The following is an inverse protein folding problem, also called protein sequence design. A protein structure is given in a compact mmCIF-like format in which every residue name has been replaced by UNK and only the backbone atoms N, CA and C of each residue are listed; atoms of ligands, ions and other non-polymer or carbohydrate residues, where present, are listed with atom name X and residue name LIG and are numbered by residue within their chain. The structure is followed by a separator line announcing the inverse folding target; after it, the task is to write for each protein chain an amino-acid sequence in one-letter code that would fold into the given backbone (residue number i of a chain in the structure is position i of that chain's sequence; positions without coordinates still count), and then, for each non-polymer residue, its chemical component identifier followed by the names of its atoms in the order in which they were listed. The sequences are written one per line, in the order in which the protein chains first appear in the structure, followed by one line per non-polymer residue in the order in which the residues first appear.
data_IF_911496013413
#
_entry.id   IF_911496013413
#
_cell.length_a   1.000
_cell.length_b   1.000
_cell.length_c   1.000
_cell.angle_alpha   90.00
_cell.angle_beta   90.00
_cell.angle_gamma   90.00
#
_symmetry.space_group_name_H-M   'P 1'
#
loop_
_entity.id
_entity.type
_entity.pdbx_description
1 polymer ?
#
# COMPACT_ATOMS: atom_id res chain seq x y z
N UNK A 1 -18.21 -41.92 61.96
CA UNK A 1 -17.54 -41.96 60.53
C UNK A 1 -18.45 -41.56 59.37
N UNK A 2 -19.65 -41.06 59.70
CA UNK A 2 -20.26 -40.56 58.16
C UNK A 2 -19.65 -39.27 57.85
N UNK A 3 -18.86 -38.05 58.62
CA UNK A 3 -18.12 -36.78 57.76
C UNK A 3 -17.05 -36.89 57.32
N UNK A 4 -16.29 -38.05 57.44
CA UNK A 4 -14.74 -37.95 56.96
C UNK A 4 -14.80 -38.13 55.21
N UNK A 5 -15.93 -39.33 54.46
CA UNK A 5 -16.40 -39.52 53.09
C UNK A 5 -16.94 -38.28 52.23
N UNK A 6 -17.90 -37.59 53.00
CA UNK A 6 -18.55 -36.25 52.41
C UNK A 6 -17.28 -35.16 51.92
N UNK A 7 -16.21 -34.66 52.92
CA UNK A 7 -15.03 -33.55 52.88
C UNK A 7 -14.01 -34.38 52.25
N UNK A 8 -14.04 -35.77 52.03
CA UNK A 8 -13.05 -36.11 50.90
C UNK A 8 -13.44 -36.06 49.13
N UNK A 9 -14.58 -36.10 49.27
CA UNK A 9 -14.90 -35.54 47.91
C UNK A 9 -14.78 -34.57 47.48
N UNK A 10 -15.11 -33.70 48.05
CA UNK A 10 -14.76 -31.83 48.01
C UNK A 10 -13.76 -32.08 47.49
N UNK A 11 -12.92 -32.16 48.63
CA UNK A 11 -11.00 -31.83 48.43
C UNK A 11 -10.66 -32.69 47.32
N UNK A 12 -11.27 -33.68 46.50
CA UNK A 12 -11.11 -34.29 45.38
C UNK A 12 -11.29 -33.49 44.41
N UNK A 13 -12.81 -32.86 44.20
CA UNK A 13 -13.15 -32.65 43.56
C UNK A 13 -12.72 -30.84 42.75
N UNK A 14 -12.77 -30.00 44.33
CA UNK A 14 -11.52 -28.86 44.47
C UNK A 14 -9.97 -28.92 43.30
N UNK A 15 -9.49 -30.14 43.91
CA UNK A 15 -8.11 -30.61 43.27
C UNK A 15 -8.22 -31.07 41.91
N UNK A 16 -9.45 -31.43 40.91
CA UNK A 16 -9.67 -31.82 39.78
C UNK A 16 -10.20 -30.72 39.28
N UNK A 17 -11.00 -30.17 39.50
CA UNK A 17 -11.10 -28.55 38.85
C UNK A 17 -9.85 -27.54 38.56
N UNK A 18 -8.62 -27.69 40.07
CA UNK A 18 -7.65 -26.40 39.64
C UNK A 18 -6.84 -27.39 38.91
N UNK A 19 -6.91 -28.70 38.50
CA UNK A 19 -5.58 -29.44 38.31
C UNK A 19 -5.91 -29.34 35.98
N UNK A 20 -7.71 -29.88 36.50
CA UNK A 20 -7.90 -28.89 34.82
C UNK A 20 -8.00 -27.29 34.36
N UNK A 21 -8.21 -26.46 35.66
CA UNK A 21 -8.03 -25.09 35.04
C UNK A 21 -6.63 -25.00 35.13
N UNK A 22 -5.34 -25.03 35.47
CA UNK A 22 -3.75 -24.83 35.34
C UNK A 22 -3.40 -26.20 34.37
N UNK A 23 -3.89 -27.16 33.54
CA UNK A 23 -3.48 -27.58 32.72
C UNK A 23 -3.89 -27.29 31.46
N UNK A 24 -4.89 -26.60 31.02
CA UNK A 24 -5.25 -25.54 29.78
C UNK A 24 -4.98 -24.21 29.36
N UNK A 25 -3.41 -24.14 30.56
CA UNK A 25 -3.12 -23.07 30.06
C UNK A 25 -1.49 -23.59 29.44
N UNK A 26 -1.48 -24.13 28.16
CA UNK A 26 -0.68 -24.17 27.67
C UNK A 26 -1.20 -23.28 26.16
N UNK A 27 0.20 -22.57 25.42
CA UNK A 27 0.24 -21.25 24.34
C UNK A 27 -0.87 -20.03 24.06
N UNK A 28 -1.17 -19.22 24.98
CA UNK A 28 -1.98 -17.86 24.94
C UNK A 28 -0.61 -16.85 25.13
N UNK A 29 0.67 -17.52 25.04
CA UNK A 29 1.61 -16.04 25.21
C UNK A 29 3.00 -16.40 24.59
N UNK A 30 2.37 -17.20 23.15
CA UNK A 30 3.17 -17.30 21.39
C UNK A 30 2.95 -16.83 20.79
N UNK A 31 2.55 -15.51 20.11
CA UNK A 31 1.82 -14.87 19.06
C UNK A 31 2.38 -13.49 19.06
N UNK A 32 2.89 -12.82 20.33
CA UNK A 32 3.26 -11.09 19.93
C UNK A 32 4.45 -10.91 18.95
N UNK A 33 5.33 -11.87 18.75
CA UNK A 33 5.92 -11.49 17.60
C UNK A 33 5.28 -11.21 16.21
N UNK A 34 5.53 -10.15 15.59
CA UNK A 34 4.94 -9.86 14.27
C UNK A 34 6.22 -11.42 13.07
N UNK A 35 5.48 -12.02 12.47
CA UNK A 35 6.12 -12.60 11.93
C UNK A 35 7.00 -12.58 10.87
N UNK A 36 8.67 -12.82 11.43
CA UNK A 36 9.94 -12.24 10.50
C UNK A 36 9.34 -12.78 9.27
N UNK A 37 9.37 -11.77 8.16
CA UNK A 37 8.66 -12.18 6.59
C UNK A 37 10.16 -13.00 6.42
N UNK A 38 10.18 -14.26 6.27
CA UNK A 38 10.72 -15.41 6.08
C UNK A 38 10.83 -15.74 4.54
N UNK A 39 10.44 -15.35 4.20
CA UNK A 39 9.75 -15.46 2.47
C UNK A 39 10.84 -14.05 1.76
N UNK A 40 12.17 -14.01 1.59
CA UNK A 40 12.18 -12.71 0.35
C UNK A 40 12.39 -13.51 -0.67
N UNK A 41 11.39 -13.19 -1.39
CA UNK A 41 10.98 -13.28 -3.12
C UNK A 41 12.47 -12.77 -4.04
N UNK A 42 13.53 -13.11 -4.20
CA UNK A 42 14.27 -12.92 -4.97
C UNK A 42 13.93 -13.41 -6.14
N UNK A 43 14.34 -12.51 -7.62
CA UNK A 43 14.19 -12.48 -8.75
C UNK A 43 15.17 -12.03 -9.68
N UNK A 44 15.46 -12.73 -10.62
CA UNK A 44 17.22 -12.66 -11.22
C UNK A 44 16.72 -12.43 -12.99
N UNK A 45 17.52 -11.76 -13.52
CA UNK A 45 17.01 -11.51 -14.90
C UNK A 45 18.24 -10.85 -15.33
N UNK A 46 18.17 -10.87 -17.07
CA UNK A 46 19.68 -10.96 -17.58
C UNK A 46 19.52 -10.05 -18.50
N UNK A 47 18.12 -9.32 -19.15
CA UNK A 47 17.74 -8.28 -20.04
C UNK A 47 16.73 -7.20 -19.09
N UNK A 48 16.72 -7.25 -17.95
CA UNK A 48 15.97 -5.93 -17.54
C UNK A 48 15.62 -6.43 -16.31
N UNK A 49 15.45 -5.40 -15.33
CA UNK A 49 14.77 -5.40 -14.00
C UNK A 49 13.66 -5.23 -13.43
N UNK A 50 12.34 -4.93 -13.13
CA UNK A 50 11.64 -4.25 -12.58
C UNK A 50 11.25 -4.84 -10.59
N UNK A 51 11.25 -3.46 -10.10
CA UNK A 51 10.81 -4.10 -8.52
C UNK A 51 9.73 -2.78 -8.07
N UNK A 52 8.65 -3.47 -7.43
CA UNK A 52 7.37 -2.44 -7.19
C UNK A 52 6.89 -3.30 -6.28
N UNK A 53 5.67 -2.49 -5.35
CA UNK A 53 5.46 -2.80 -4.05
C UNK A 53 4.48 -3.70 -4.22
N UNK A 54 3.59 -3.42 -5.55
CA UNK A 54 2.78 -4.99 -5.99
C UNK A 54 3.47 -5.87 -7.31
N UNK A 55 2.50 -6.76 -7.06
CA UNK A 55 3.10 -7.98 -8.17
C UNK A 55 2.45 -7.64 -9.58
N UNK A 56 1.60 -7.19 -9.87
CA UNK A 56 1.36 -6.79 -10.96
C UNK A 56 1.08 -5.67 -11.50
N UNK A 57 2.11 -4.24 -10.51
CA UNK A 57 2.50 -3.31 -11.05
C UNK A 57 4.28 -3.90 -11.65
N UNK A 58 4.86 -4.78 -11.31
CA UNK A 58 5.86 -5.14 -11.18
C UNK A 58 5.86 -6.19 -12.81
N UNK A 59 4.97 -7.21 -12.86
CA UNK A 59 4.55 -7.52 -14.43
C UNK A 59 4.06 -6.98 -15.37
N UNK A 60 3.88 -5.62 -15.05
CA UNK A 60 3.64 -4.50 -16.29
C UNK A 60 4.62 -3.60 -16.64
N UNK A 61 5.70 -3.72 -15.51
CA UNK A 61 6.77 -2.57 -15.76
C UNK A 61 7.92 -3.94 -16.60
N UNK A 62 7.62 -5.09 -16.37
CA UNK A 62 8.65 -5.83 -17.13
C UNK A 62 7.92 -6.19 -18.24
N UNK A 63 6.53 -6.66 -18.26
CA UNK A 63 6.19 -6.04 -19.94
C UNK A 63 6.52 -5.06 -20.74
N UNK A 64 6.24 -4.09 -20.23
CA UNK A 64 6.90 -2.80 -20.68
C UNK A 64 8.38 -3.13 -21.64
N UNK A 65 9.27 -3.93 -20.27
CA UNK A 65 10.80 -3.70 -20.97
C UNK A 65 10.84 -4.94 -22.09
N UNK A 66 9.90 -5.87 -21.83
CA UNK A 66 9.75 -7.02 -23.07
C UNK A 66 9.44 -6.43 -24.12
N UNK A 67 8.43 -5.43 -24.27
CA UNK A 67 8.03 -4.51 -25.60
C UNK A 67 9.68 -3.85 -26.38
N UNK A 68 10.45 -3.74 -25.50
CA UNK A 68 11.33 -3.07 -26.08
C UNK A 68 11.26 -1.66 -25.54
N UNK A 69 10.72 -1.04 -24.80
CA UNK A 69 10.58 0.16 -23.76
C UNK A 69 11.80 0.16 -22.75
N UNK A 70 12.31 1.46 -22.74
CA UNK A 70 13.64 1.56 -21.47
C UNK A 70 12.88 1.59 -19.67
N UNK A 71 13.74 1.77 -19.05
CA UNK A 71 13.51 1.84 -17.79
C UNK A 71 12.81 3.23 -17.68
N UNK A 72 12.77 4.21 -18.06
CA UNK A 72 11.91 5.42 -17.95
C UNK A 72 10.54 4.81 -18.73
N UNK A 73 10.18 4.21 -19.46
CA UNK A 73 9.19 3.56 -20.09
C UNK A 73 8.19 2.99 -19.03
N UNK A 74 8.86 1.76 -18.53
CA UNK A 74 8.96 0.91 -17.65
C UNK A 74 8.39 1.65 -16.55
N UNK A 75 9.01 2.59 -15.78
CA UNK A 75 8.81 3.15 -14.59
C UNK A 75 7.55 4.38 -14.22
N UNK A 76 7.02 4.66 -15.62
CA UNK A 76 6.12 5.57 -16.14
C UNK A 76 4.46 4.60 -15.64
N UNK A 77 4.83 3.35 -16.26
CA UNK A 77 3.41 2.18 -16.33
C UNK A 77 3.49 1.38 -14.94
N UNK A 78 4.65 1.60 -14.32
CA UNK A 78 4.69 0.91 -12.73
C UNK A 78 3.81 1.92 -11.82
N UNK A 79 3.81 3.14 -12.18
CA UNK A 79 3.71 4.69 -11.56
C UNK A 79 2.15 4.46 -11.46
N UNK A 80 1.95 3.99 -12.84
CA UNK A 80 0.03 4.15 -13.11
C UNK A 80 -0.21 3.03 -12.82
N UNK A 81 0.30 1.78 -12.41
CA UNK A 81 -0.15 0.40 -12.18
C UNK A 81 -0.39 0.52 -10.75
N UNK A 82 0.99 1.26 -9.50
CA UNK A 82 0.44 1.42 -8.32
C UNK A 82 -0.59 2.26 -7.46
N UNK A 83 -0.75 3.33 -8.65
CA UNK A 83 -1.95 4.02 -8.41
C UNK A 83 -3.34 3.17 -8.67
N UNK A 84 -3.21 2.04 -8.88
CA UNK A 84 -4.64 1.31 -9.03
C UNK A 84 -4.59 0.29 -8.40
N UNK A 85 -3.06 -0.72 -7.82
CA UNK A 85 -2.94 -1.60 -7.08
C UNK A 85 -2.19 -1.56 -5.72
N UNK A 86 -1.89 -0.18 -5.04
CA UNK A 86 -1.24 0.66 -3.94
C UNK A 86 -2.43 1.60 -3.87
N UNK A 87 -3.61 1.93 -3.68
CA UNK A 87 -4.03 3.81 -3.54
C UNK A 87 -3.70 4.09 -2.66
N UNK A 88 -3.22 4.12 -1.15
CA UNK A 88 -3.10 4.22 0.22
C UNK A 88 -1.41 5.01 -0.39
N UNK A 89 -0.45 4.90 -1.31
CA UNK A 89 0.71 5.60 -1.32
C UNK A 89 1.23 6.00 -3.14
N UNK A 90 0.74 4.92 -4.00
CA UNK A 90 0.45 4.98 -5.16
C UNK A 90 -0.52 6.51 -5.77
N UNK A 91 -0.34 7.30 -6.54
CA UNK A 91 -0.64 8.27 -6.66
C UNK A 91 -0.77 8.97 -8.16
N UNK A 92 -2.02 9.82 -8.76
CA UNK A 92 -1.68 10.27 -9.91
C UNK A 92 -1.83 12.17 -9.34
N UNK A 93 -2.31 11.93 -8.26
CA UNK A 93 -3.00 13.42 -7.77
C UNK A 93 -2.01 13.80 -6.58
N UNK A 94 -0.79 13.43 -6.42
CA UNK A 94 0.14 13.79 -5.49
C UNK A 94 1.60 14.11 -5.80
N UNK A 95 2.83 13.77 -5.52
CA UNK A 95 4.17 13.99 -6.53
C UNK A 95 4.74 13.41 -6.15
N UNK A 96 6.51 13.82 -6.53
CA UNK A 96 7.23 13.27 -6.04
C UNK A 96 8.40 13.32 -6.71
N UNK A 97 9.47 12.02 -6.87
CA UNK A 97 11.37 12.47 -7.52
C UNK A 97 11.51 11.20 -8.36
N UNK A 98 11.73 11.27 -9.69
CA UNK A 98 12.54 10.42 -10.39
C UNK A 98 14.06 10.49 -10.73
N UNK A 99 14.60 9.53 -10.42
CA UNK A 99 16.17 9.84 -10.62
C UNK A 99 16.41 8.94 -12.16
N UNK A 100 17.26 8.88 -12.63
CA UNK A 100 17.48 8.63 -14.07
C UNK A 100 19.00 8.32 -14.67
N UNK A 101 19.48 7.51 -14.49
CA UNK A 101 20.79 7.13 -14.69
C UNK A 101 20.71 7.02 -16.97
N UNK A 102 21.43 7.50 -17.00
CA UNK A 102 21.78 6.94 -18.45
C UNK A 102 22.97 6.25 -18.78
N UNK A 103 22.86 4.98 -19.91
CA UNK A 103 24.25 4.40 -20.09
C UNK A 103 25.18 5.38 -20.45
N UNK A 104 25.17 6.19 -21.11
CA UNK A 104 26.23 6.92 -21.56
C UNK A 104 26.64 8.65 -20.78
N UNK A 105 25.74 8.83 -20.15
CA UNK A 105 25.92 10.05 -18.89
C UNK A 105 26.45 9.46 -17.58
N UNK A 106 27.27 10.30 -17.25
CA UNK A 106 28.34 10.47 -16.21
C UNK A 106 27.26 11.37 -14.75
N UNK A 107 26.18 11.56 -15.51
CA UNK A 107 25.24 12.66 -14.75
C UNK A 107 24.07 11.85 -14.18
N UNK A 108 23.31 12.11 -13.05
CA UNK A 108 21.84 11.31 -13.02
C UNK A 108 21.10 12.66 -12.55
N UNK A 109 20.41 12.59 -14.10
CA UNK A 109 19.13 13.33 -13.97
C UNK A 109 18.32 13.31 -13.31
N UNK A 110 17.59 14.49 -12.15
CA UNK A 110 16.67 14.55 -11.43
C UNK A 110 15.24 15.04 -12.04
N UNK A 111 14.31 14.55 -11.83
CA UNK A 111 12.77 15.42 -12.37
C UNK A 111 12.20 15.54 -10.85
N UNK A 112 12.19 16.78 -10.67
CA UNK A 112 10.86 17.13 -9.25
C UNK A 112 10.18 17.51 -9.94
N UNK A 113 9.06 17.21 -9.44
CA UNK A 113 7.09 16.92 -9.52
C UNK A 113 6.77 16.57 -8.18
N UNK A 114 7.62 17.32 -7.07
CA UNK A 114 6.71 17.69 -5.86
C UNK A 114 5.65 18.63 -6.26
N UNK A 115 4.62 18.41 -5.05
CA UNK A 115 3.10 19.20 -4.74
C UNK A 115 4.23 20.60 -4.63
N UNK A 116 3.04 21.39 -5.06
CA UNK A 116 3.27 22.86 -4.63
C UNK A 116 2.00 23.48 -4.36
N UNK A 117 2.12 24.81 -2.84
CA UNK A 117 1.15 24.78 -2.67
C UNK A 117 0.59 25.82 -3.93
N UNK A 118 -1.21 25.79 -3.62
CA UNK A 118 -1.54 27.02 -4.79
C UNK A 118 -1.42 28.49 -4.58
N UNK A 119 -2.02 29.09 -5.39
CA UNK A 119 -1.40 30.66 -5.56
C UNK A 119 -2.37 31.07 -4.40
N UNK A 120 -3.04 30.78 -3.98
CA UNK A 120 -4.29 31.44 -3.02
C UNK A 120 -3.52 31.36 -1.50
N UNK A 121 -2.44 30.51 -1.46
CA UNK A 121 -2.18 29.99 -0.34
C UNK A 121 -1.42 31.07 0.57
N UNK A 122 -1.78 30.73 1.92
CA UNK A 122 -1.07 32.00 3.24
C UNK A 122 -0.51 31.23 4.15
N UNK A 123 0.16 31.90 4.87
CA UNK A 123 1.16 31.56 5.76
C UNK A 123 0.49 30.81 7.37
N UNK A 124 -0.76 31.97 7.44
CA UNK A 124 -1.90 31.53 8.46
C UNK A 124 -2.61 30.47 8.12
N UNK A 125 -2.91 30.41 6.94
CA UNK A 125 -3.81 29.33 6.13
C UNK A 125 -4.58 28.18 7.27
N UNK A 126 -3.43 27.67 8.12
CA UNK A 126 -3.48 26.47 8.88
C UNK A 126 -3.73 26.79 10.30
N UNK A 127 -3.91 28.17 10.40
CA UNK A 127 -4.17 28.71 12.42
C UNK A 127 -5.32 28.44 13.10
N UNK A 128 -6.27 28.22 11.99
CA UNK A 128 -7.74 27.83 13.07
C UNK A 128 -8.35 26.60 11.66
N UNK A 129 -7.33 25.44 11.30
CA UNK A 129 -7.84 24.67 10.53
C UNK A 129 -6.84 23.71 10.70
N UNK A 130 -6.33 22.72 12.10
CA UNK A 130 -5.14 21.84 11.48
C UNK A 130 -5.31 20.30 11.07
N UNK A 131 -6.80 20.27 10.62
CA UNK A 131 -7.14 18.92 10.13
C UNK A 131 -6.24 18.26 8.81
N UNK A 132 -5.95 17.08 9.35
CA UNK A 132 -4.90 16.59 8.05
C UNK A 132 -6.07 16.15 7.12
N UNK A 133 -7.04 16.10 7.58
CA UNK A 133 -8.40 15.94 5.98
C UNK A 133 -8.82 17.25 6.02
N UNK A 134 -8.49 18.42 5.73
CA UNK A 134 -8.92 19.70 4.87
C UNK A 134 -8.42 19.68 3.49
N UNK A 135 -9.47 20.21 2.60
CA UNK A 135 -8.86 20.33 1.19
C UNK A 135 -7.80 21.51 1.03
N UNK A 136 -7.64 22.63 2.37
CA UNK A 136 -6.60 23.00 2.01
C UNK A 136 -4.94 22.27 2.59
N UNK A 137 -4.74 21.19 3.04
CA UNK A 137 -3.84 20.35 2.63
C UNK A 137 -3.21 19.64 1.49
N UNK A 138 -3.92 19.94 0.25
CA UNK A 138 -3.94 19.57 -1.31
C UNK A 138 -3.14 20.58 -1.94
N UNK A 139 -1.50 20.35 -1.84
CA UNK A 139 -1.06 20.64 -2.82
C UNK A 139 -1.32 20.58 -4.26
N UNK A 140 -0.75 21.39 -5.62
CA UNK A 140 -1.11 21.38 -6.51
C UNK A 140 -0.15 19.93 -6.61
N UNK A 141 -1.27 19.08 -8.17
CA UNK A 141 -0.87 17.33 -8.04
C UNK A 141 0.75 18.04 -9.13
N UNK A 142 1.43 16.92 -8.89
CA UNK A 142 2.97 17.19 -10.22
C UNK A 142 3.25 15.77 -10.79
N UNK A 143 2.29 14.75 -9.93
CA UNK A 143 2.97 13.46 -10.50
C UNK A 143 2.89 13.28 -11.91
N UNK A 144 1.51 12.89 -12.37
CA UNK A 144 1.31 13.12 -14.08
C UNK A 144 2.39 13.74 -15.05
N UNK A 145 2.39 15.03 -14.45
CA UNK A 145 3.19 16.17 -15.44
C UNK A 145 4.61 15.79 -15.45
N UNK A 146 4.91 15.62 -14.33
CA UNK A 146 6.95 14.78 -13.84
C UNK A 146 6.89 13.65 -14.70
N UNK A 147 5.96 12.74 -14.84
CA UNK A 147 6.01 11.26 -15.26
C UNK A 147 6.13 11.78 -17.10
N UNK A 148 4.94 12.61 -17.72
CA UNK A 148 5.09 12.93 -19.11
C UNK A 148 6.05 13.80 -19.07
N UNK A 149 6.83 14.71 -18.13
CA UNK A 149 8.18 14.90 -18.56
C UNK A 149 9.17 13.94 -19.11
N UNK A 150 9.51 13.47 -17.86
CA UNK A 150 10.40 12.22 -17.99
C UNK A 150 10.12 11.28 -19.32
N UNK A 151 9.28 11.36 -19.74
CA UNK A 151 8.76 10.33 -20.91
C UNK A 151 8.62 10.70 -22.63
N UNK A 152 8.79 12.10 -21.99
CA UNK A 152 9.08 12.49 -23.69
C UNK A 152 10.50 13.42 -23.62
N UNK A 153 11.13 13.64 -22.87
CA UNK A 153 12.87 13.23 -22.61
C UNK A 153 13.28 12.03 -23.23
N UNK A 154 13.05 11.29 -22.37
CA UNK A 154 13.95 9.89 -22.48
C UNK A 154 13.02 8.25 -22.76
N UNK A 155 11.61 8.72 -22.74
CA UNK A 155 10.69 7.31 -23.48
C UNK A 155 10.82 7.16 -24.91
N UNK A 156 10.62 5.94 -25.08
CA UNK A 156 11.02 5.02 -26.17
C UNK A 156 9.55 4.75 -26.86
N UNK A 157 8.94 3.88 -26.08
CA UNK A 157 7.29 3.43 -26.28
C UNK A 157 6.15 4.62 -26.25
N UNK A 158 5.19 4.95 -27.26
CA UNK A 158 4.30 5.95 -26.71
C UNK A 158 3.67 5.93 -25.39
N UNK A 159 2.78 7.19 -25.16
CA UNK A 159 2.78 7.23 -23.80
C UNK A 159 1.34 6.18 -23.77
N UNK A 160 0.45 6.40 -24.83
CA UNK A 160 -0.74 5.32 -24.57
C UNK A 160 -0.19 3.68 -24.07
N UNK A 161 1.08 3.27 -24.77
CA UNK A 161 1.48 2.04 -24.17
C UNK A 161 2.09 1.50 -23.01
N UNK A 162 2.46 2.57 -22.42
CA UNK A 162 2.51 2.91 -20.81
C UNK A 162 1.23 2.60 -20.02
N UNK A 163 0.62 3.94 -20.47
CA UNK A 163 -0.81 3.70 -19.75
C UNK A 163 -2.02 2.56 -19.87
N UNK A 164 -2.14 2.26 -20.98
CA UNK A 164 -3.22 1.14 -21.01
C UNK A 164 -3.17 0.31 -20.24
N UNK A 165 -2.11 -0.72 -19.93
CA UNK A 165 -2.15 -1.98 -19.03
C UNK A 165 -3.02 -1.44 -17.42
N UNK A 166 -2.48 -0.07 -17.14
CA UNK A 166 -3.08 0.39 -16.09
C UNK A 166 -4.45 0.74 -15.92
N UNK A 167 -4.97 1.36 -16.96
CA UNK A 167 -6.59 1.27 -17.37
C UNK A 167 -7.02 0.01 -17.44
N UNK A 168 -6.45 -0.88 -18.22
CA UNK A 168 -7.18 -1.88 -18.58
C UNK A 168 -7.46 -2.93 -16.90
N UNK A 169 -6.14 -2.58 -16.14
CA UNK A 169 -6.35 -3.06 -14.82
C UNK A 169 -7.60 -2.80 -13.62
N UNK A 170 -7.22 -1.47 -13.87
CA UNK A 170 -8.59 -0.75 -13.02
C UNK A 170 -9.92 -1.31 -13.72
N UNK A 171 -10.02 -1.08 -14.84
CA UNK A 171 -11.78 -1.49 -15.81
C UNK A 171 -12.12 -3.14 -15.02
N UNK A 172 -11.10 -3.68 -15.16
CA UNK A 172 -11.36 -5.44 -14.89
C UNK A 172 -11.37 -5.67 -13.51
N UNK A 173 -10.75 -4.97 -12.88
CA UNK A 173 -10.42 -5.53 -11.54
C UNK A 173 -9.33 -6.01 -11.37
N UNK A 174 -8.66 -6.42 -10.72
CA UNK A 174 -7.47 -7.02 -9.70
C UNK A 174 -7.82 -7.80 -8.65
N UNK A 175 -7.10 -9.11 -8.39
CA UNK A 175 -7.05 -9.62 -6.73
C UNK A 175 -6.17 -8.72 -5.73
N UNK A 176 -6.98 -8.22 -4.58
CA UNK A 176 -6.84 -7.37 -3.43
C UNK A 176 -5.81 -8.64 -2.73
N UNK A 177 -4.48 -8.23 -2.39
CA UNK A 177 -3.74 -8.75 -2.15
C UNK A 177 -4.31 -8.03 -0.22
N UNK A 178 -2.85 -9.41 0.76
CA UNK A 178 -3.13 -8.82 2.20
C UNK A 178 -3.23 -7.89 2.71
N UNK A 179 -2.37 -6.66 2.13
CA UNK A 179 -2.03 -5.57 2.97
C UNK A 179 -2.67 -4.63 2.28
N UNK A 180 -3.40 -4.58 0.76
CA UNK A 180 -4.12 -3.81 0.50
C UNK A 180 -5.91 -3.91 1.16
N UNK A 181 -6.39 -5.19 1.37
CA UNK A 181 -7.39 -5.98 2.09
C UNK A 181 -6.89 -5.09 3.72
N UNK A 182 -5.90 -4.81 4.78
CA UNK A 182 -5.83 -4.71 5.82
C UNK A 182 -5.63 -3.39 6.03
N UNK A 183 -4.94 -2.39 4.52
CA UNK A 183 -5.07 -1.07 4.98
C UNK A 183 -6.83 -0.51 4.66
N UNK A 184 -7.51 -1.00 3.53
CA UNK A 184 -8.78 -0.92 3.06
C UNK A 184 -9.33 -0.81 4.85
N UNK A 185 -9.80 -2.09 5.23
CA UNK A 185 -10.23 -2.81 6.57
C UNK A 185 -9.60 -1.64 7.64
N UNK A 186 -9.09 -1.02 8.16
CA UNK A 186 -8.14 -0.09 8.64
C UNK A 186 -9.26 1.55 8.42
N UNK A 187 -9.49 1.90 7.22
CA UNK A 187 -9.81 2.70 6.48
C UNK A 187 -11.94 2.79 7.00
N UNK A 188 -12.10 1.76 7.43
CA UNK A 188 -13.56 0.81 7.48
C UNK A 188 -13.70 1.08 9.10
N UNK A 189 -12.58 1.24 9.60
CA UNK A 189 -12.48 1.08 11.36
C UNK A 189 -12.98 2.76 11.42
N UNK A 190 -12.59 3.42 10.89
CA UNK A 190 -12.52 5.08 11.32
C UNK A 190 -14.38 5.63 11.24
N UNK A 191 -14.21 6.56 12.69
CA UNK A 191 -15.61 6.89 13.29
C UNK A 191 -16.39 7.77 12.11
N UNK A 192 -15.56 8.54 11.31
CA UNK A 192 -16.25 9.54 10.43
C UNK A 192 -16.30 8.51 9.09
N UNK A 193 -15.97 7.44 8.66
CA UNK A 193 -16.70 6.44 7.62
C UNK A 193 -17.33 5.85 7.85
N UNK A 194 -17.45 5.10 9.11
CA UNK A 194 -18.78 4.55 9.71
C UNK A 194 -20.30 5.52 9.41
N UNK A 195 -19.78 7.15 9.92
CA UNK A 195 -21.04 7.77 9.84
C UNK A 195 -21.94 7.70 8.80
N UNK A 196 -23.27 7.50 8.57
CA UNK A 196 -24.16 7.03 7.79
C UNK A 196 -24.50 7.85 6.10
N UNK A 197 -23.97 9.87 6.52
CA UNK A 197 -24.77 10.43 5.66
C UNK A 197 -23.78 10.82 4.86
N UNK A 198 -22.15 10.40 4.97
CA UNK A 198 -21.03 11.27 5.02
C UNK A 198 -20.52 10.57 4.15
N UNK A 199 -20.22 9.49 3.69
CA UNK A 199 -19.41 7.98 2.74
C UNK A 199 -20.56 6.86 2.00
N UNK A 200 -21.17 6.98 2.03
CA UNK A 200 -22.32 6.13 1.56
C UNK A 200 -21.96 4.86 1.00
N UNK A 201 -20.97 5.57 -0.07
CA UNK A 201 -20.15 4.93 -1.34
C UNK A 201 -19.14 4.34 -0.61
N UNK A 202 -18.54 4.52 0.01
CA UNK A 202 -17.26 4.08 0.66
C UNK A 202 -18.17 2.74 1.28
N UNK A 203 -19.35 2.14 0.99
CA UNK A 203 -19.66 0.43 1.88
C UNK A 203 -20.00 -0.27 0.89
N UNK A 204 -19.76 0.12 -0.50
CA UNK A 204 -20.01 -0.86 -1.74
C UNK A 204 -18.21 -1.63 -2.19
N UNK A 205 -17.75 -1.90 -1.02
CA UNK A 205 -16.03 -2.33 -1.22
C UNK A 205 -16.24 -4.03 -1.40
N UNK A 206 -16.67 -4.93 -1.44
CA UNK A 206 -16.73 -6.23 -1.65
C UNK A 206 -15.34 -6.53 -2.10
#
# INVERSE_FOLDING_TARGET
MKNLSCRLGTYVKILLVLVCVLGSVPTLLAKTGRPLRTHVQVSTGTQGMVVSETLDASRIGAAILAKGGNAVDATVAVAFALAVTWPEAGNIAGGGFMMIAQPDDAQVHFVDYREKAPAAATAEMFINNTSRFSWQQVGVPGTVAGLYLAHQKWGKLTWEQCLMPSSELAAKGFEVDAYLARSMNFVLTRKNVRTPDKFSELRKVF
#
